data_IF_492658119035
#
_entry.id   IF_492658119035
#
_cell.length_a   1.000
_cell.length_b   1.000
_cell.length_c   1.000
_cell.angle_alpha   90.00
_cell.angle_beta   90.00
_cell.angle_gamma   90.00
#
_symmetry.space_group_name_H-M   'P 1'
#
loop_
_entity.id
_entity.type
_entity.pdbx_description
1 polymer ?
#
# COMPACT_ATOMS: atom_id res chain seq x y z
N UNK A 1 13.71 -19.84 1.24
CA UNK A 1 12.17 -19.99 0.98
C UNK A 1 11.23 -19.30 0.69
N UNK A 2 10.50 -19.74 0.04
CA UNK A 2 9.70 -18.74 -0.99
C UNK A 2 8.65 -17.83 -0.32
N UNK A 3 8.58 -16.54 -0.54
CA UNK A 3 7.81 -15.45 -0.07
C UNK A 3 6.14 -16.26 -0.05
N UNK A 4 5.56 -16.00 1.02
CA UNK A 4 4.11 -16.29 1.00
C UNK A 4 3.51 -15.34 0.05
N UNK A 5 2.12 -15.70 -0.43
CA UNK A 5 1.38 -14.56 -1.24
C UNK A 5 1.21 -13.22 -0.44
N UNK A 6 0.65 -13.42 1.00
CA UNK A 6 0.67 -12.32 1.73
C UNK A 6 2.33 -11.11 1.94
N UNK A 7 3.08 -12.12 1.75
CA UNK A 7 4.23 -11.03 1.46
C UNK A 7 4.66 -10.62 0.26
N UNK A 8 4.64 -11.61 -1.33
CA UNK A 8 4.32 -10.94 -2.45
C UNK A 8 3.46 -9.47 -2.63
N UNK A 9 2.31 -9.82 -1.93
CA UNK A 9 1.28 -8.76 -2.09
C UNK A 9 1.80 -7.35 -1.68
N UNK A 10 2.41 -7.54 -0.35
CA UNK A 10 2.91 -6.41 0.62
C UNK A 10 4.31 -6.13 -0.42
N UNK A 11 4.83 -6.88 -0.41
CA UNK A 11 5.79 -5.83 -1.69
C UNK A 11 5.52 -5.33 -2.28
N UNK A 12 4.64 -5.72 -3.49
CA UNK A 12 3.82 -4.69 -4.65
C UNK A 12 3.48 -3.21 -4.12
N UNK A 13 2.82 -3.51 -2.82
CA UNK A 13 2.12 -2.03 -2.34
C UNK A 13 3.44 -1.48 -1.90
N UNK A 14 4.54 -2.11 -1.74
CA UNK A 14 5.62 -1.23 -0.79
C UNK A 14 6.56 -0.64 -2.37
N UNK A 15 6.65 -1.61 -3.67
CA UNK A 15 7.41 -1.11 -4.50
C UNK A 15 6.75 -0.02 -5.18
N UNK A 16 5.41 -0.26 -5.08
CA UNK A 16 4.45 0.88 -5.89
C UNK A 16 4.63 2.27 -5.11
N UNK A 17 4.55 2.31 -3.93
CA UNK A 17 4.86 3.39 -2.99
C UNK A 17 6.15 3.93 -2.78
N UNK A 18 7.20 2.86 -2.61
CA UNK A 18 8.33 3.49 -3.06
C UNK A 18 8.33 4.67 -4.53
N UNK A 19 8.26 4.22 -5.62
CA UNK A 19 8.00 4.48 -6.87
C UNK A 19 7.48 6.14 -6.96
N UNK A 20 6.22 5.92 -5.95
CA UNK A 20 5.28 7.07 -5.88
C UNK A 20 6.05 8.26 -4.88
N UNK A 21 7.13 8.32 -3.84
CA UNK A 21 7.90 8.93 -3.30
C UNK A 21 8.82 9.47 -3.83
N UNK A 22 9.35 8.49 -5.04
CA UNK A 22 10.26 9.12 -5.64
C UNK A 22 10.05 10.31 -6.82
N UNK A 23 8.89 10.07 -7.40
CA UNK A 23 8.30 10.79 -8.32
C UNK A 23 8.16 12.15 -7.79
N UNK A 24 7.21 12.11 -6.29
CA UNK A 24 7.16 12.92 -5.64
C UNK A 24 8.18 14.19 -5.54
N UNK A 25 9.31 13.71 -5.02
CA UNK A 25 10.62 14.45 -4.69
C UNK A 25 11.29 14.71 -5.81
N UNK A 26 10.72 14.39 -7.14
CA UNK A 26 11.04 15.11 -8.41
C UNK A 26 10.07 16.40 -8.41
N UNK A 27 8.75 15.94 -8.33
CA UNK A 27 7.71 16.75 -8.36
C UNK A 27 8.31 18.08 -7.73
N UNK A 28 8.98 18.01 -6.36
CA UNK A 28 9.19 19.28 -5.78
C UNK A 28 9.22 20.55 -6.60
N UNK A 29 10.61 20.05 -7.09
CA UNK A 29 11.67 20.81 -8.26
C UNK A 29 10.88 21.00 -9.37
N UNK A 30 10.14 20.59 -10.09
CA UNK A 30 9.43 20.36 -11.11
C UNK A 30 8.10 20.10 -10.94
N UNK A 31 7.11 21.10 -10.97
CA UNK A 31 5.72 21.01 -10.47
C UNK A 31 4.63 20.40 -11.60
N UNK A 32 5.51 21.39 -12.79
CA UNK A 32 4.36 21.46 -14.27
C UNK A 32 4.56 20.65 -14.93
N UNK A 33 5.67 19.40 -13.99
CA UNK A 33 5.97 18.17 -15.38
C UNK A 33 4.61 17.00 -15.52
N UNK A 34 4.21 16.96 -16.59
CA UNK A 34 3.34 16.33 -16.99
C UNK A 34 3.07 14.87 -16.89
N UNK A 35 4.51 14.84 -17.61
CA UNK A 35 4.90 13.38 -17.45
C UNK A 35 5.18 12.49 -16.19
N UNK A 36 5.99 13.37 -14.87
CA UNK A 36 5.91 12.90 -13.85
C UNK A 36 4.47 12.86 -12.91
N UNK A 37 3.44 13.83 -13.17
CA UNK A 37 2.23 13.61 -12.70
C UNK A 37 1.44 12.42 -13.25
N UNK A 38 1.76 12.13 -14.77
CA UNK A 38 1.06 11.33 -15.10
C UNK A 38 1.37 9.88 -14.14
N UNK A 39 2.61 9.72 -14.46
CA UNK A 39 3.24 8.85 -13.43
C UNK A 39 2.89 8.66 -12.43
N UNK A 40 2.93 9.70 -11.22
CA UNK A 40 2.39 9.52 -10.05
C UNK A 40 0.94 8.91 -9.51
N UNK A 41 0.11 9.85 -10.99
CA UNK A 41 -1.21 8.93 -10.80
C UNK A 41 -1.55 7.88 -11.24
N UNK A 42 -0.29 7.30 -12.10
CA UNK A 42 -0.76 5.99 -12.54
C UNK A 42 -0.11 4.60 -11.49
N UNK A 43 0.86 5.47 -10.78
CA UNK A 43 1.15 4.41 -9.67
C UNK A 43 0.68 4.62 -8.52
N UNK A 44 -0.53 5.62 -8.20
CA UNK A 44 -1.27 6.31 -7.08
C UNK A 44 -2.49 4.54 -7.26
N UNK A 45 -3.09 4.93 -8.31
CA UNK A 45 -4.09 3.98 -8.77
C UNK A 45 -3.39 2.18 -9.10
N UNK A 46 -2.64 1.83 -8.92
CA UNK A 46 -2.11 0.62 -9.00
C UNK A 46 -1.85 0.40 -7.37
N UNK A 47 -1.34 1.45 -6.72
CA UNK A 47 -0.92 0.77 -5.19
C UNK A 47 -2.63 1.12 -4.65
N UNK A 48 -3.48 2.05 -4.39
CA UNK A 48 -4.99 2.08 -4.72
C UNK A 48 -5.53 0.46 -4.46
N UNK A 49 -5.38 -0.61 -5.88
CA UNK A 49 -6.27 -1.70 -6.27
C UNK A 49 -5.66 -2.80 -5.51
N UNK A 50 -4.12 -2.77 -5.37
CA UNK A 50 -2.96 -3.45 -4.41
C UNK A 50 -3.27 -3.75 -2.94
N UNK A 51 -3.93 -2.58 -2.11
CA UNK A 51 -4.15 -2.34 -1.14
C UNK A 51 -5.70 -2.58 -1.18
N UNK A 52 -6.88 -2.62 -1.70
CA UNK A 52 -7.81 -2.92 -1.69
C UNK A 52 -8.10 -4.24 -2.00
N UNK A 53 -6.83 -5.12 -2.74
CA UNK A 53 -6.75 -6.50 -2.57
C UNK A 53 -6.53 -7.47 -1.68
N UNK A 54 -5.33 -6.56 -0.80
CA UNK A 54 -5.28 -7.05 0.12
C UNK A 54 -6.09 -6.88 1.31
N UNK A 55 -6.67 -5.71 1.16
CA UNK A 55 -7.77 -5.81 3.17
C UNK A 55 -8.70 -7.12 2.28
N UNK A 56 -9.38 -7.03 1.18
CA UNK A 56 -10.44 -8.04 1.03
C UNK A 56 -10.09 -9.45 0.89
N UNK A 57 -8.43 -9.71 1.42
CA UNK A 57 -8.02 -11.05 1.80
C UNK A 57 -7.30 -11.26 3.27
N UNK A 58 -6.91 -10.19 3.54
CA UNK A 58 -6.01 -10.20 4.37
C UNK A 58 -6.44 -9.48 6.16
N UNK A 59 -7.51 -8.73 5.53
CA UNK A 59 -7.46 -7.90 6.84
C UNK A 59 -7.17 -5.96 6.26
N UNK A 60 -7.95 -4.87 7.23
CA UNK A 60 -7.31 -3.85 6.53
C UNK A 60 -5.58 -3.22 6.97
N UNK A 61 -5.37 -2.66 6.21
CA UNK A 61 -4.25 -2.24 5.77
C UNK A 61 -3.82 -0.75 6.21
N UNK A 62 -4.99 -0.15 5.97
CA UNK A 62 -5.73 1.41 6.22
C UNK A 62 -6.68 1.72 6.86
N UNK A 63 -6.75 2.29 7.74
CA UNK A 63 -8.13 3.30 8.46
C UNK A 63 -9.02 3.23 7.79
N UNK A 64 -9.21 3.66 6.49
CA UNK A 64 -10.25 3.50 5.48
C UNK A 64 -10.80 2.46 5.12
N UNK A 65 -9.94 1.61 5.51
CA UNK A 65 -10.43 -0.42 4.87
C UNK A 65 -10.75 -1.31 6.12
N UNK A 66 -11.13 -0.37 7.00
CA UNK A 66 -11.65 -1.06 8.38
C UNK A 66 -13.21 -1.29 8.09
N UNK A 67 -13.24 -2.33 8.05
CA UNK A 67 -14.86 -2.65 8.20
C UNK A 67 -15.52 -3.17 9.41
N UNK A 68 -16.09 -2.43 10.25
CA UNK A 68 -16.37 -2.42 11.80
C UNK A 68 -17.52 -2.49 12.07
N UNK A 69 -18.57 -3.60 11.38
CA UNK A 69 -20.01 -4.21 11.25
C UNK A 69 -19.97 -4.50 13.00
N UNK A 70 -19.51 -6.03 13.23
CA UNK A 70 -19.82 -6.92 14.72
C UNK A 70 -18.30 -6.26 15.62
N UNK A 71 -17.00 -6.05 15.49
CA UNK A 71 -15.98 -5.95 15.56
C UNK A 71 -14.97 -4.76 15.25
N UNK A 72 -14.11 -4.25 15.90
CA UNK A 72 -12.79 -3.45 15.47
C UNK A 72 -11.75 -3.73 14.92
N UNK A 73 -11.80 -4.40 13.59
CA UNK A 73 -11.07 -5.11 12.82
C UNK A 73 -9.80 -4.30 12.99
N UNK A 74 -9.44 -3.22 12.90
CA UNK A 74 -8.49 -2.30 12.89
C UNK A 74 -7.52 -3.23 14.23
N UNK A 75 -7.82 -3.51 15.38
CA UNK A 75 -7.46 -3.72 16.73
C UNK A 75 -7.10 -5.33 16.62
N UNK A 76 -7.98 -5.76 15.71
CA UNK A 76 -7.82 -7.51 15.90
C UNK A 76 -7.36 -8.19 14.55
N UNK A 77 -6.88 -7.41 13.72
CA UNK A 77 -5.76 -7.98 13.13
C UNK A 77 -4.20 -8.04 13.10
N UNK A 78 -3.84 -9.14 13.75
CA UNK A 78 -2.39 -8.99 13.31
C UNK A 78 -1.57 -8.02 12.62
N UNK A 79 -0.85 -6.44 12.97
CA UNK A 79 -0.27 -5.20 12.39
C UNK A 79 0.59 -6.08 11.21
N UNK A 80 0.93 -5.69 10.03
CA UNK A 80 2.07 -6.14 9.24
C UNK A 80 3.40 -6.07 9.78
N UNK A 81 3.47 -5.19 10.74
CA UNK A 81 5.43 -4.63 11.54
C UNK A 81 4.91 -5.62 12.94
N UNK A 82 3.85 -5.78 13.24
CA UNK A 82 3.65 -6.70 14.55
C UNK A 82 5.25 -8.36 14.63
N UNK A 83 5.31 -8.67 13.55
CA UNK A 83 5.95 -9.87 13.45
C UNK A 83 7.44 -9.60 13.33
N UNK A 84 8.20 -8.83 14.20
CA UNK A 84 9.56 -8.99 14.18
C UNK A 84 9.46 -10.76 14.81
N UNK A 85 10.17 -11.18 14.39
CA UNK A 85 11.00 -11.98 14.98
C UNK A 85 10.75 -13.27 16.07
N UNK A 86 10.38 -14.22 16.70
CA UNK A 86 10.47 -15.10 16.89
C UNK A 86 11.02 -16.61 16.41
#
# INVERSE_FOLDING_TARGET
>A
MALSDKQKLMRKIQDEAFAMVDVMLYLDSHADCKEALDYFNKHKALKEKLVEQFEKTYGPLTAEGVISDDRWTWATCAFPWERGES
#
